data_IF_853209023436
#
_entry.id   IF_853209023436
#
_cell.length_a   1.000
_cell.length_b   1.000
_cell.length_c   1.000
_cell.angle_alpha   90.00
_cell.angle_beta   90.00
_cell.angle_gamma   90.00
#
_symmetry.space_group_name_H-M   'P 1'
#
loop_
_entity.id
_entity.type
_entity.pdbx_description
1 polymer ?
#
# COMPACT_ATOMS: atom_id res chain seq x y z
N UNK A 1 -3.94 -37.82 12.48
CA UNK A 1 -2.52 -36.92 12.53
C UNK A 1 -3.50 -35.76 13.00
N UNK A 2 -3.74 -35.21 14.12
CA UNK A 2 -4.09 -34.45 14.71
C UNK A 2 -3.88 -32.74 14.01
N UNK A 3 -5.11 -31.90 13.77
CA UNK A 3 -4.47 -30.64 13.30
C UNK A 3 -4.20 -30.05 14.21
N UNK A 4 -2.80 -29.06 13.80
CA UNK A 4 -1.93 -27.97 15.22
C UNK A 4 -2.83 -27.00 14.95
N UNK A 5 -3.25 -26.92 17.13
CA UNK A 5 -4.62 -26.24 17.04
C UNK A 5 -4.00 -24.58 17.18
N UNK A 6 -2.98 -23.67 17.00
CA UNK A 6 -2.80 -22.96 16.47
C UNK A 6 -2.47 -21.95 15.76
N UNK A 7 -3.41 -22.40 14.79
CA UNK A 7 -3.30 -21.48 12.92
C UNK A 7 -4.80 -21.34 13.03
N UNK A 8 -5.76 -20.87 13.89
CA UNK A 8 -7.57 -21.22 13.94
C UNK A 8 -7.86 -19.94 14.63
N UNK A 9 -6.93 -19.44 15.06
CA UNK A 9 -7.65 -17.83 15.45
C UNK A 9 -7.05 -16.87 14.37
N UNK A 10 -8.32 -15.78 14.35
CA UNK A 10 -8.12 -15.10 13.58
C UNK A 10 -7.83 -14.90 11.70
N UNK A 11 -8.67 -16.44 11.15
CA UNK A 11 -8.63 -15.87 9.87
C UNK A 11 -10.07 -15.83 9.26
N UNK A 12 -11.19 -15.81 10.23
CA UNK A 12 -12.67 -15.80 9.86
C UNK A 12 -12.93 -13.89 10.41
N UNK A 13 -12.42 -13.58 11.03
CA UNK A 13 -12.76 -12.25 11.96
C UNK A 13 -12.24 -11.31 10.89
N UNK A 14 -11.14 -11.79 10.15
CA UNK A 14 -10.38 -10.39 9.66
C UNK A 14 -11.21 -10.12 8.11
N UNK A 15 -12.40 -10.30 7.78
CA UNK A 15 -13.18 -10.75 6.83
C UNK A 15 -14.43 -10.77 6.17
N UNK A 16 -15.07 -10.67 7.79
CA UNK A 16 -16.51 -10.24 8.45
C UNK A 16 -16.80 -8.54 8.80
N UNK A 17 -15.49 -7.98 9.58
CA UNK A 17 -15.62 -6.62 10.24
C UNK A 17 -15.74 -5.45 8.48
N UNK A 18 -15.40 -5.73 7.40
CA UNK A 18 -15.57 -4.48 6.60
C UNK A 18 -16.63 -5.00 6.27
N UNK A 19 -17.78 -5.50 6.16
CA UNK A 19 -19.46 -5.65 5.99
C UNK A 19 -19.97 -5.23 6.75
N UNK A 20 -19.93 -4.68 8.52
CA UNK A 20 -20.72 -4.00 9.37
C UNK A 20 -19.98 -2.94 9.09
N UNK A 21 -19.05 -2.07 9.52
CA UNK A 21 -18.76 -0.81 9.71
C UNK A 21 -19.14 -0.09 8.01
N UNK A 22 -19.52 -0.57 7.08
CA UNK A 22 -20.18 0.23 6.14
C UNK A 22 -19.11 0.76 5.33
N UNK A 23 -19.41 0.92 3.77
CA UNK A 23 -18.48 1.74 3.31
C UNK A 23 -18.27 3.50 3.49
N UNK A 24 -18.67 3.68 4.63
CA UNK A 24 -18.73 5.32 4.77
C UNK A 24 -17.71 6.05 4.80
N UNK A 25 -16.27 5.33 4.95
CA UNK A 25 -15.14 6.05 5.68
C UNK A 25 -13.64 5.61 4.80
N UNK A 26 -13.64 5.75 3.14
CA UNK A 26 -12.27 5.53 2.92
C UNK A 26 -11.86 7.03 3.05
N UNK A 27 -11.68 7.87 3.47
CA UNK A 27 -11.37 9.41 3.59
C UNK A 27 -9.62 9.40 3.16
N UNK A 28 -9.24 10.19 2.19
CA UNK A 28 -8.41 10.94 2.58
C UNK A 28 -8.01 11.32 1.02
N UNK A 29 -8.35 12.41 0.58
CA UNK A 29 -7.93 13.85 -0.17
C UNK A 29 -8.99 14.80 0.65
N UNK A 30 -7.98 15.31 1.48
CA UNK A 30 -8.55 16.91 2.40
C UNK A 30 -9.36 17.29 1.00
N UNK A 31 -10.49 18.03 1.99
CA UNK A 31 -11.40 18.73 1.72
C UNK A 31 -12.35 19.09 2.76
N UNK A 32 -12.18 20.60 2.34
CA UNK A 32 -13.00 21.17 3.87
C UNK A 32 -14.45 20.97 3.79
N UNK A 33 -14.61 20.89 5.39
CA UNK A 33 -15.83 20.69 5.54
C UNK A 33 -16.99 21.39 5.62
N UNK A 34 -16.82 22.28 4.92
CA UNK A 34 -17.96 23.10 4.08
C UNK A 34 -18.48 22.92 3.29
N UNK A 35 -18.65 21.98 2.71
CA UNK A 35 -19.43 21.41 1.59
C UNK A 35 -20.51 20.60 1.56
N UNK A 36 -20.42 19.85 3.19
CA UNK A 36 -20.92 18.59 3.47
C UNK A 36 -22.74 19.30 3.66
N UNK A 37 -23.26 19.63 2.66
CA UNK A 37 -25.03 20.15 2.52
C UNK A 37 -25.34 19.20 2.08
N UNK A 38 -26.48 18.09 2.90
CA UNK A 38 -27.64 17.24 3.41
C UNK A 38 -28.20 17.26 1.63
N UNK A 39 -28.43 15.96 1.33
CA UNK A 39 -29.01 15.68 0.47
C UNK A 39 -29.37 13.88 0.48
N UNK A 40 -29.73 13.79 1.52
CA UNK A 40 -30.56 12.24 2.37
C UNK A 40 -31.66 12.14 1.40
N UNK A 41 -31.08 11.00 0.27
CA UNK A 41 -31.89 10.12 0.04
C UNK A 41 -32.26 8.70 0.86
N UNK A 42 -33.07 8.61 1.54
CA UNK A 42 -33.60 7.21 1.64
C UNK A 42 -33.57 6.44 1.38
N UNK A 43 -32.56 5.71 0.73
CA UNK A 43 -32.90 4.15 0.34
C UNK A 43 -32.55 3.44 1.28
N UNK A 44 -34.32 2.56 1.38
CA UNK A 44 -34.55 1.91 2.13
C UNK A 44 -34.30 0.64 2.39
N UNK A 45 -33.15 0.21 3.18
CA UNK A 45 -32.59 -1.07 3.14
C UNK A 45 -33.14 -1.64 4.53
N UNK A 46 -33.94 -2.81 3.97
CA UNK A 46 -34.52 -4.00 4.45
C UNK A 46 -33.87 -4.69 5.77
N UNK A 47 -33.95 -4.64 6.52
CA UNK A 47 -33.73 -5.33 8.26
C UNK A 47 -33.61 -7.02 7.44
N UNK A 48 -32.01 -7.63 7.32
CA UNK A 48 -31.81 -8.55 7.41
C UNK A 48 -32.14 -9.48 8.76
N UNK A 49 -32.76 -9.84 9.21
CA UNK A 49 -32.62 -10.71 10.28
C UNK A 49 -32.06 -12.41 10.28
N UNK A 50 -30.93 -12.45 10.78
CA UNK A 50 -30.50 -13.97 10.65
C UNK A 50 -31.02 -14.84 11.56
N UNK A 51 -32.04 -15.42 10.23
CA UNK A 51 -32.79 -16.26 10.81
C UNK A 51 -32.15 -18.14 10.24
N UNK A 52 -31.59 -18.62 11.48
CA UNK A 52 -31.35 -19.97 10.68
C UNK A 52 -32.06 -20.89 10.27
N UNK A 53 -32.41 -20.74 8.67
CA UNK A 53 -33.82 -21.17 8.35
C UNK A 53 -33.12 -22.59 8.20
N UNK A 54 -34.13 -23.54 8.74
CA UNK A 54 -33.96 -24.88 8.41
C UNK A 54 -34.22 -25.11 6.81
N UNK A 55 -32.98 -26.35 6.32
CA UNK A 55 -33.29 -26.84 4.90
C UNK A 55 -34.43 -27.43 4.55
N UNK A 56 -35.52 -26.83 4.61
CA UNK A 56 -36.72 -26.97 3.76
C UNK A 56 -36.87 -26.50 2.20
N UNK A 57 -36.58 -27.20 1.00
CA UNK A 57 -36.58 -26.35 -0.34
C UNK A 57 -37.96 -25.37 -0.45
N UNK A 58 -37.15 -24.15 -0.54
CA UNK A 58 -38.17 -22.82 -0.97
C UNK A 58 -38.36 -23.18 -1.88
N UNK A 59 -39.94 -23.10 -2.71
CA UNK A 59 -40.43 -23.43 -3.61
C UNK A 59 -39.51 -22.55 -4.94
N UNK A 60 -38.83 -21.74 -4.74
CA UNK A 60 -37.99 -21.12 -5.69
C UNK A 60 -36.73 -21.47 -5.77
N UNK A 61 -36.83 -22.12 -6.55
CA UNK A 61 -34.72 -22.88 -7.42
C UNK A 61 -34.42 -21.24 -7.00
N UNK A 62 -34.51 -20.29 -7.53
CA UNK A 62 -33.37 -18.97 -7.31
C UNK A 62 -32.94 -18.85 -5.97
N UNK A 63 -33.96 -19.23 -4.88
CA UNK A 63 -33.20 -19.04 -3.11
C UNK A 63 -32.88 -20.62 -2.66
N UNK A 64 -32.91 -21.56 -3.41
CA UNK A 64 -31.96 -22.84 -3.17
C UNK A 64 -30.52 -22.42 -2.93
N UNK A 65 -29.99 -23.10 -1.80
CA UNK A 65 -28.48 -22.59 -1.37
C UNK A 65 -27.70 -24.24 -2.03
N UNK A 66 -27.01 -23.54 -3.09
CA UNK A 66 -26.24 -24.89 -3.94
C UNK A 66 -25.02 -25.29 -3.38
N UNK A 67 -25.24 -26.40 -2.80
CA UNK A 67 -23.72 -27.11 -2.19
C UNK A 67 -23.06 -27.40 -2.73
N UNK A 68 -21.85 -26.87 -2.48
CA UNK A 68 -20.66 -27.18 -3.23
C UNK A 68 -19.29 -28.23 -2.17
N UNK A 69 -18.69 -28.73 -2.19
CA UNK A 69 -17.79 -29.18 -2.25
C UNK A 69 -16.88 -28.18 -0.88
N UNK A 70 -16.94 -27.26 -1.42
CA UNK A 70 -16.22 -25.97 -0.09
C UNK A 70 -17.28 -25.61 0.87
N UNK A 71 -18.58 -25.97 0.73
CA UNK A 71 -19.60 -25.51 1.94
C UNK A 71 -19.81 -26.69 2.77
N UNK A 72 -19.17 -27.98 2.24
CA UNK A 72 -19.37 -29.63 2.75
C UNK A 72 -18.18 -29.44 3.96
N UNK A 73 -18.45 -30.66 5.13
CA UNK A 73 -17.20 -30.67 5.80
C UNK A 73 -16.03 -31.82 5.32
N UNK A 74 -14.80 -31.98 5.61
CA UNK A 74 -14.21 -33.00 4.65
C UNK A 74 -14.77 -34.43 5.18
N UNK A 75 -15.54 -34.57 6.15
CA UNK A 75 -15.67 -35.76 6.13
C UNK A 75 -16.44 -36.18 5.50
N UNK A 76 -17.41 -35.38 4.72
CA UNK A 76 -18.94 -35.61 4.11
C UNK A 76 -18.15 -35.82 2.55
N UNK A 77 -17.29 -35.17 2.29
CA UNK A 77 -16.66 -35.29 0.53
C UNK A 77 -15.91 -36.69 0.73
N UNK A 78 -15.30 -36.94 1.84
CA UNK A 78 -14.58 -38.29 2.13
C UNK A 78 -15.60 -39.29 1.12
N UNK A 79 -16.64 -39.19 2.51
CA UNK A 79 -17.71 -40.18 2.75
C UNK A 79 -18.34 -40.28 1.58
N UNK A 80 -18.51 -39.66 0.53
CA UNK A 80 -19.58 -39.90 -0.67
C UNK A 80 -18.43 -39.59 -1.66
N UNK A 81 -17.26 -39.52 -1.68
CA UNK A 81 -16.13 -39.60 -2.81
C UNK A 81 -15.97 -38.97 -3.79
N UNK A 82 -16.12 -37.28 -2.98
CA UNK A 82 -16.34 -36.29 -3.96
C UNK A 82 -15.18 -34.99 -4.21
N UNK A 83 -13.78 -36.35 -3.95
CA UNK A 83 -12.44 -35.54 -4.06
C UNK A 83 -12.40 -34.81 -5.67
N UNK A 84 -12.67 -35.47 -6.54
CA UNK A 84 -13.11 -35.18 -7.88
C UNK A 84 -13.40 -33.85 -8.23
N UNK A 85 -14.98 -33.44 -7.10
CA UNK A 85 -15.60 -32.22 -7.50
C UNK A 85 -14.71 -31.42 -7.25
N UNK A 86 -14.21 -31.42 -5.33
CA UNK A 86 -13.41 -30.68 -5.12
C UNK A 86 -12.38 -30.24 -5.44
N UNK A 87 -11.98 -30.66 -6.08
CA UNK A 87 -10.80 -30.56 -7.20
C UNK A 87 -11.16 -29.69 -8.50
N UNK A 88 -12.40 -30.01 -8.91
CA UNK A 88 -12.67 -29.25 -10.03
C UNK A 88 -13.17 -27.94 -9.75
N UNK A 89 -14.18 -28.11 -8.35
CA UNK A 89 -14.19 -26.67 -7.90
C UNK A 89 -12.75 -25.98 -7.63
N UNK A 90 -12.33 -26.36 -6.85
CA UNK A 90 -10.88 -25.11 -6.56
C UNK A 90 -9.95 -24.85 -8.02
N UNK A 91 -10.57 -25.23 -8.74
CA UNK A 91 -9.68 -24.72 -10.24
C UNK A 91 -10.73 -23.66 -10.57
N UNK A 92 -12.15 -24.16 -10.77
CA UNK A 92 -12.93 -22.72 -10.83
C UNK A 92 -13.15 -21.64 -9.64
N UNK A 93 -12.86 -21.86 -8.47
CA UNK A 93 -12.26 -20.83 -7.34
C UNK A 93 -11.25 -20.13 -7.45
N UNK A 94 -10.24 -20.89 -7.83
CA UNK A 94 -8.71 -19.51 -8.63
C UNK A 94 -9.07 -19.09 -9.73
N UNK A 95 -9.85 -19.33 -10.74
CA UNK A 95 -10.12 -18.57 -11.90
C UNK A 95 -10.99 -17.67 -11.43
N UNK A 96 -11.95 -17.76 -10.23
CA UNK A 96 -13.14 -16.70 -9.95
C UNK A 96 -11.93 -15.30 -9.10
N UNK A 97 -11.02 -16.05 -8.39
CA UNK A 97 -10.08 -15.18 -7.59
C UNK A 97 -9.19 -14.59 -8.66
N UNK A 98 -8.70 -14.72 -9.99
CA UNK A 98 -7.91 -14.17 -11.26
C UNK A 98 -8.97 -13.44 -11.28
N UNK A 99 -10.45 -13.60 -11.49
CA UNK A 99 -10.90 -12.33 -12.85
C UNK A 99 -10.98 -11.47 -11.42
N UNK A 100 -11.69 -11.55 -10.19
CA UNK A 100 -11.87 -10.98 -9.09
C UNK A 100 -11.17 -9.55 -9.43
N UNK A 101 -9.64 -10.22 -8.81
CA UNK A 101 -8.76 -9.30 -8.64
C UNK A 101 -8.29 -8.83 -10.70
N UNK A 102 -8.50 -9.04 -11.16
CA UNK A 102 -8.31 -8.80 -12.60
C UNK A 102 -9.42 -7.11 -12.94
N UNK A 103 -10.49 -7.21 -12.33
CA UNK A 103 -12.03 -6.42 -12.27
C UNK A 103 -11.33 -5.92 -11.27
N UNK A 104 -10.90 -5.80 -10.21
CA UNK A 104 -10.51 -5.02 -8.59
C UNK A 104 -9.83 -4.07 -9.53
N UNK A 105 -8.46 -4.93 -9.75
CA UNK A 105 -7.50 -3.37 -10.36
C UNK A 105 -7.76 -2.63 -11.51
N UNK A 106 -8.66 -3.07 -12.08
CA UNK A 106 -8.99 -2.31 -13.32
C UNK A 106 -10.36 -1.16 -12.95
N UNK A 107 -10.92 -1.65 -11.85
CA UNK A 107 -12.03 -1.02 -11.50
C UNK A 107 -11.11 0.49 -10.27
N UNK A 108 -10.07 0.00 -9.58
CA UNK A 108 -9.06 0.95 -9.20
C UNK A 108 -8.10 1.91 -10.08
N UNK A 109 -7.78 1.51 -11.42
CA UNK A 109 -7.65 2.66 -12.18
C UNK A 109 -8.47 3.83 -13.01
N UNK A 110 -9.74 2.96 -12.95
CA UNK A 110 -10.53 3.57 -13.19
C UNK A 110 -11.31 4.29 -12.36
N UNK A 111 -10.71 4.43 -11.20
CA UNK A 111 -11.32 5.55 -10.41
C UNK A 111 -9.84 6.14 -10.18
N UNK A 112 -9.00 5.94 -10.05
CA UNK A 112 -7.65 6.96 -10.51
C UNK A 112 -7.73 8.11 -11.31
N UNK A 113 -8.24 7.38 -12.56
CA UNK A 113 -8.33 7.95 -13.95
C UNK A 113 -9.66 8.63 -13.63
N UNK A 114 -10.35 8.95 -13.27
CA UNK A 114 -11.85 9.72 -13.02
C UNK A 114 -11.24 10.74 -11.70
N UNK A 115 -10.78 10.70 -10.95
CA UNK A 115 -10.59 11.66 -9.63
C UNK A 115 -9.34 12.71 -10.52
N UNK A 116 -8.78 12.17 -10.96
CA UNK A 116 -7.44 13.08 -12.05
C UNK A 116 -8.10 14.09 -13.30
N UNK A 117 -9.18 12.98 -13.79
CA UNK A 117 -9.72 14.03 -15.05
C UNK A 117 -11.50 14.68 -15.19
N UNK A 118 -12.28 14.26 -14.03
CA UNK A 118 -13.62 14.62 -14.25
C UNK A 118 -13.07 15.02 -12.77
N UNK A 119 -13.17 14.42 -11.27
CA UNK A 119 -13.48 15.39 -10.26
C UNK A 119 -12.19 16.34 -10.37
N UNK A 120 -11.00 16.55 -10.83
CA UNK A 120 -9.60 17.24 -10.25
C UNK A 120 -10.13 18.84 -11.68
N UNK A 121 -11.31 18.70 -12.54
CA UNK A 121 -11.55 19.50 -13.57
C UNK A 121 -13.11 20.41 -13.43
N UNK A 122 -13.58 19.32 -12.46
CA UNK A 122 -14.84 20.03 -12.46
C UNK A 122 -15.40 21.25 -11.79
N UNK A 123 -15.69 22.26 -12.18
CA UNK A 123 -15.87 23.54 -11.97
C UNK A 123 -17.55 23.67 -11.33
N UNK A 124 -17.59 24.07 -10.54
CA UNK A 124 -19.16 24.45 -9.93
C UNK A 124 -20.02 23.47 -9.15
N UNK A 125 -21.15 23.24 -8.16
CA UNK A 125 -21.44 22.21 -7.43
C UNK A 125 -22.36 20.83 -8.20
N UNK A 126 -23.12 21.80 -9.46
CA UNK A 126 -23.16 20.70 -10.29
C UNK A 126 -22.64 19.61 -11.15
N UNK A 127 -21.60 19.72 -11.99
CA UNK A 127 -20.55 19.23 -12.33
C UNK A 127 -19.81 18.50 -11.51
N UNK A 128 -19.43 18.68 -10.51
CA UNK A 128 -18.76 18.33 -8.88
C UNK A 128 -19.40 17.04 -8.68
N UNK A 129 -20.76 16.91 -8.42
CA UNK A 129 -21.53 16.48 -7.93
C UNK A 129 -22.16 15.12 -9.04
N UNK A 130 -21.81 15.57 -10.13
CA UNK A 130 -22.18 14.34 -11.39
C UNK A 130 -20.32 13.86 -11.38
N UNK A 131 -19.27 14.30 -11.29
CA UNK A 131 -18.37 13.42 -11.06
C UNK A 131 -18.15 12.69 -10.23
N UNK A 132 -18.40 13.00 -8.90
CA UNK A 132 -18.42 12.12 -7.50
C UNK A 132 -19.55 10.99 -7.63
N UNK A 133 -20.86 11.22 -8.54
CA UNK A 133 -21.78 9.93 -9.14
C UNK A 133 -20.39 9.39 -9.90
N UNK A 134 -20.14 9.60 -10.57
CA UNK A 134 -19.69 8.50 -11.32
C UNK A 134 -18.27 8.10 -10.98
N UNK A 135 -17.81 8.18 -9.64
CA UNK A 135 -16.88 7.81 -8.95
C UNK A 135 -17.23 6.91 -8.06
N UNK A 136 -18.75 7.27 -7.42
CA UNK A 136 -19.32 5.93 -6.71
C UNK A 136 -19.92 4.73 -7.18
N UNK A 137 -20.07 5.28 -8.79
CA UNK A 137 -19.83 4.12 -10.11
C UNK A 137 -19.24 3.08 -9.49
N UNK A 138 -18.04 3.50 -9.97
CA UNK A 138 -16.48 2.80 -9.48
C UNK A 138 -16.56 2.01 -8.71
N UNK A 139 -16.47 2.77 -7.75
CA UNK A 139 -16.64 2.70 -5.82
C UNK A 139 -17.45 1.09 -5.61
N UNK A 140 -18.66 0.82 -6.19
CA UNK A 140 -19.49 0.03 -6.11
C UNK A 140 -18.79 -1.53 -7.44
N UNK A 141 -18.13 -1.01 -8.56
CA UNK A 141 -18.00 -2.08 -8.49
C UNK A 141 -16.35 -2.60 -8.19
N UNK A 142 -15.63 -1.69 -7.02
CA UNK A 142 -14.54 -2.55 -6.22
C UNK A 142 -15.17 -2.92 -5.40
N UNK A 143 -16.26 -2.83 -5.02
CA UNK A 143 -16.60 -3.55 -3.54
C UNK A 143 -17.44 -4.52 -3.92
N UNK A 144 -18.26 -4.96 -5.39
CA UNK A 144 -18.24 -6.14 -6.28
C UNK A 144 -17.31 -7.12 -5.84
N UNK A 145 -15.99 -6.46 -6.69
CA UNK A 145 -15.18 -7.66 -6.99
C UNK A 145 -14.08 -8.10 -5.49
N UNK A 146 -14.29 -6.93 -4.45
CA UNK A 146 -14.18 -7.43 -3.06
C UNK A 146 -14.72 -8.31 -2.42
N UNK A 147 -15.85 -8.43 -2.48
CA UNK A 147 -16.96 -9.56 -2.24
C UNK A 147 -16.77 -10.78 -2.86
N UNK A 148 -16.46 -10.79 -3.93
CA UNK A 148 -16.71 -11.85 -4.89
C UNK A 148 -14.91 -12.58 -4.67
N UNK A 149 -14.05 -11.98 -4.62
CA UNK A 149 -13.00 -12.52 -3.97
C UNK A 149 -12.69 -13.27 -2.46
N UNK A 150 -13.60 -11.86 -1.22
CA UNK A 150 -13.75 -12.80 -0.44
C UNK A 150 -14.34 -13.98 -0.46
N UNK A 151 -15.48 -14.36 -0.94
CA UNK A 151 -16.69 -15.26 -1.23
C UNK A 151 -15.55 -16.60 -1.85
N UNK A 152 -14.67 -16.47 -2.77
CA UNK A 152 -14.12 -17.25 -3.41
C UNK A 152 -12.90 -17.86 -2.65
N UNK A 153 -12.29 -16.94 -1.80
CA UNK A 153 -10.95 -17.08 -0.70
C UNK A 153 -11.80 -18.21 0.32
N UNK A 154 -12.51 -17.57 0.39
CA UNK A 154 -13.52 -18.39 1.74
C UNK A 154 -13.64 -20.03 1.50
N UNK A 155 -14.29 -20.16 0.09
CA UNK A 155 -14.05 -21.68 -0.59
C UNK A 155 -12.75 -22.36 -1.26
N UNK A 156 -11.39 -21.31 -1.52
CA UNK A 156 -9.97 -21.61 -1.57
C UNK A 156 -10.03 -22.05 -0.11
N UNK A 157 -10.00 -21.50 1.36
CA UNK A 157 -9.31 -22.25 2.19
C UNK A 157 -10.31 -23.34 2.78
N UNK A 158 -11.40 -23.71 2.60
CA UNK A 158 -11.65 -25.36 2.93
C UNK A 158 -11.80 -26.37 1.87
N UNK A 159 -11.10 -25.80 0.83
CA UNK A 159 -10.68 -27.03 0.07
C UNK A 159 -9.19 -27.21 -0.40
N UNK A 160 -8.43 -26.35 0.15
CA UNK A 160 -6.93 -26.36 0.00
C UNK A 160 -6.22 -26.62 1.04
N UNK A 161 -5.31 -27.03 1.23
CA UNK A 161 -3.70 -27.14 2.07
C UNK A 161 -2.81 -26.53 1.57
N UNK A 162 -2.77 -26.59 0.42
CA UNK A 162 -1.28 -25.93 -0.04
C UNK A 162 -1.08 -24.64 0.72
N UNK A 163 -0.44 -24.43 1.19
CA UNK A 163 0.74 -23.25 1.79
C UNK A 163 0.56 -22.17 0.80
N UNK A 164 1.43 -22.24 -0.67
CA UNK A 164 1.79 -21.80 -1.00
C UNK A 164 0.89 -20.98 -1.85
N UNK A 165 -0.25 -21.72 -2.39
CA UNK A 165 -1.66 -20.86 -2.68
C UNK A 165 -2.51 -20.77 -1.69
N UNK A 166 -2.31 -20.54 -0.22
CA UNK A 166 -2.84 -19.51 0.23
C UNK A 166 -1.89 -18.44 0.63
N UNK A 167 -1.06 -18.69 0.28
CA UNK A 167 0.32 -17.04 0.75
C UNK A 167 0.15 -16.64 -0.66
N UNK A 168 -0.34 -17.27 -1.74
CA UNK A 168 -0.51 -16.46 -2.79
C UNK A 168 -1.85 -15.17 -3.13
N UNK A 169 -2.85 -16.29 -2.63
CA UNK A 169 -4.21 -15.47 -2.39
C UNK A 169 -4.18 -14.78 -1.12
N UNK A 170 -3.58 -13.32 -0.81
CA UNK A 170 -3.75 -13.37 0.04
C UNK A 170 -5.15 -12.05 0.80
N UNK A 171 -5.36 -11.91 2.45
CA UNK A 171 -6.71 -11.46 2.03
C UNK A 171 -6.76 -9.52 1.82
N UNK A 172 -7.44 -9.13 1.59
CA UNK A 172 -7.72 -7.86 1.05
C UNK A 172 -7.96 -6.64 1.67
N UNK A 173 -7.08 -5.66 2.65
CA UNK A 173 -7.37 -4.90 3.46
C UNK A 173 -7.82 -3.86 2.99
N UNK A 174 -8.62 -2.34 3.99
CA UNK A 174 -8.53 -1.35 3.45
C UNK A 174 -7.70 -0.47 3.24
N UNK A 175 -6.85 -0.58 3.43
CA UNK A 175 -5.25 -0.09 3.10
C UNK A 175 -4.80 -0.26 1.40
N UNK A 176 -5.60 -1.54 1.10
CA UNK A 176 -4.86 -2.00 -0.14
C UNK A 176 -5.63 -1.39 -1.19
N UNK A 177 -6.89 -1.13 -0.81
CA UNK A 177 -8.04 -0.49 -1.58
C UNK A 177 -7.71 1.12 -1.63
N UNK A 178 -6.72 1.79 -0.74
CA UNK A 178 -6.18 3.14 -1.30
C UNK A 178 -5.95 3.15 -2.92
N UNK A 179 -6.93 3.88 -3.70
CA UNK A 179 -6.15 4.17 -5.23
C UNK A 179 -4.84 4.65 -4.79
N UNK A 180 -4.13 3.66 -5.24
CA UNK A 180 -2.96 3.45 -5.62
C UNK A 180 -2.59 5.25 -6.20
N UNK A 181 -2.06 6.26 -5.83
CA UNK A 181 -1.96 7.66 -6.54
C UNK A 181 -1.26 7.54 -7.47
N UNK A 182 -1.35 6.96 -8.24
CA UNK A 182 -0.80 6.82 -9.98
C UNK A 182 -0.82 8.56 -10.55
N UNK A 183 -1.77 9.27 -9.89
CA UNK A 183 -1.87 10.42 -10.58
C UNK A 183 -1.62 11.73 -9.74
N UNK A 184 -1.49 11.91 -8.62
CA UNK A 184 -0.58 12.78 -8.42
C UNK A 184 0.46 12.88 -8.08
N UNK A 185 1.40 13.43 -9.69
CA UNK A 185 3.24 13.24 -9.01
C UNK A 185 3.37 14.26 -8.25
N UNK A 186 3.00 15.38 -7.38
CA UNK A 186 3.27 16.31 -6.18
C UNK A 186 3.03 15.76 -5.25
N UNK A 187 2.37 14.64 -4.37
CA UNK A 187 2.16 14.44 -3.09
C UNK A 187 3.36 13.81 -2.51
N UNK A 188 3.19 14.86 -0.96
CA UNK A 188 4.34 14.81 -0.15
C UNK A 188 4.04 13.41 0.53
N UNK A 189 4.82 12.55 0.57
CA UNK A 189 4.68 11.20 1.14
C UNK A 189 5.37 9.62 0.82
N UNK A 190 4.87 10.08 -0.98
CA UNK A 190 5.17 8.71 -1.42
C UNK A 190 6.26 7.97 -1.41
N UNK A 191 7.33 8.42 -0.86
CA UNK A 191 8.21 7.57 -0.61
C UNK A 191 7.97 6.24 0.06
N UNK A 192 7.13 6.01 0.92
CA UNK A 192 6.77 5.00 1.77
C UNK A 192 5.70 4.56 0.88
N UNK A 193 5.06 4.62 0.07
CA UNK A 193 3.99 4.06 -0.51
C UNK A 193 3.98 2.86 -0.95
N UNK A 194 3.52 2.12 -0.71
CA UNK A 194 3.84 -0.01 -1.06
C UNK A 194 2.98 -0.17 -1.84
N UNK A 195 2.52 -0.41 -2.95
CA UNK A 195 1.80 -1.21 -3.73
C UNK A 195 0.92 -2.27 -3.44
N UNK A 196 -0.49 -2.53 -3.20
CA UNK A 196 -1.07 -3.51 -2.88
C UNK A 196 -0.64 -4.69 -3.39
N UNK A 197 -0.29 -5.80 -2.85
CA UNK A 197 -0.08 -7.27 -3.20
C UNK A 197 -0.24 -7.99 -4.16
N UNK A 198 -2.22 -7.61 -4.35
CA UNK A 198 -2.66 -8.09 -6.05
C UNK A 198 -2.50 -7.73 -6.90
N UNK A 199 -1.20 -6.08 -7.20
CA UNK A 199 -1.01 -5.80 -8.01
C UNK A 199 0.77 -6.52 -8.82
N UNK A 200 1.43 -7.51 -8.06
CA UNK A 200 2.13 -8.03 -7.89
C UNK A 200 1.94 -9.58 -9.23
N UNK A 201 0.62 -10.12 -9.02
CA UNK A 201 0.30 -11.18 -9.53
C UNK A 201 0.34 -11.58 -10.70
N UNK A 202 -0.10 -10.07 -11.39
CA UNK A 202 -1.13 -9.96 -12.34
C UNK A 202 0.01 -9.41 -13.96
N UNK A 203 1.43 -8.96 -13.40
CA UNK A 203 2.13 -8.24 -14.40
C UNK A 203 2.25 -8.95 -15.19
N UNK A 204 2.24 -9.85 -15.57
CA UNK A 204 2.86 -10.73 -16.73
C UNK A 204 1.90 -10.68 -17.78
N UNK A 205 0.42 -10.60 -17.15
CA UNK A 205 -0.97 -10.36 -18.50
C UNK A 205 -1.38 -8.87 -18.58
N UNK A 206 -0.87 -8.38 -17.99
CA UNK A 206 -0.84 -6.84 -17.57
C UNK A 206 -1.29 -6.40 -19.44
N UNK A 207 -0.96 -7.03 -20.68
CA UNK A 207 -1.17 -6.63 -21.62
C UNK A 207 -2.88 -6.88 -22.30
N UNK A 208 -3.78 -6.83 -21.81
CA UNK A 208 -4.70 -7.65 -22.30
C UNK A 208 -5.77 -5.39 -21.86
N UNK A 209 -5.14 -5.20 -21.13
CA UNK A 209 -5.99 -3.43 -20.86
C UNK A 209 -5.00 -2.83 -20.92
N UNK A 210 -5.19 -1.67 -21.73
CA UNK A 210 -4.52 -0.85 -21.79
C UNK A 210 -3.88 0.43 -20.66
N UNK A 211 -5.75 0.30 -19.39
CA UNK A 211 -5.04 1.15 -18.29
C UNK A 211 -4.55 0.47 -17.28
N UNK A 212 -4.24 -0.90 -17.49
CA UNK A 212 -3.72 -1.38 -16.63
C UNK A 212 -1.86 -1.65 -16.96
N UNK A 213 -1.67 -1.86 -18.47
CA UNK A 213 -0.41 -1.66 -18.67
C UNK A 213 0.15 -0.15 -18.54
N UNK A 214 -0.41 1.34 -18.86
CA UNK A 214 -0.12 2.23 -18.23
C UNK A 214 0.26 2.29 -16.87
N UNK A 215 -0.84 1.71 -16.10
CA UNK A 215 -0.43 1.61 -14.52
C UNK A 215 1.00 1.14 -14.10
N UNK A 216 0.86 0.23 -15.12
CA UNK A 216 2.43 -0.76 -14.76
C UNK A 216 3.50 -0.08 -15.24
N UNK A 217 3.60 0.42 -16.26
CA UNK A 217 4.10 1.38 -17.00
C UNK A 217 4.83 2.50 -16.03
N UNK A 218 3.91 3.33 -15.49
CA UNK A 218 3.97 4.58 -14.80
C UNK A 218 4.73 3.78 -13.16
N UNK A 219 4.10 2.97 -12.59
CA UNK A 219 4.36 2.40 -11.37
C UNK A 219 6.22 1.75 -11.57
N UNK A 220 6.72 1.15 -12.45
CA UNK A 220 7.79 0.72 -12.92
C UNK A 220 8.83 2.05 -12.90
N UNK A 221 8.39 3.30 -13.69
CA UNK A 221 8.63 4.32 -14.34
C UNK A 221 9.33 4.80 -12.80
N UNK A 222 8.49 5.24 -11.63
CA UNK A 222 8.32 5.49 -10.45
C UNK A 222 9.47 4.84 -9.43
N UNK A 223 9.18 3.28 -9.62
CA UNK A 223 9.78 2.29 -8.82
C UNK A 223 11.76 2.31 -9.21
N UNK A 224 12.11 2.77 -10.44
CA UNK A 224 12.90 3.12 -11.45
C UNK A 224 13.51 4.36 -10.68
N UNK A 225 12.70 5.26 -10.97
CA UNK A 225 13.21 6.66 -10.25
C UNK A 225 13.41 6.65 -8.77
N UNK A 226 12.98 6.29 -7.75
CA UNK A 226 13.07 5.91 -6.83
C UNK A 226 14.84 5.21 -6.09
N UNK A 227 14.79 4.35 -7.06
CA UNK A 227 16.32 3.21 -7.34
C UNK A 227 17.37 4.34 -7.74
N UNK A 228 16.82 5.24 -8.93
CA UNK A 228 18.38 5.85 -9.07
C UNK A 228 18.38 6.86 -7.91
N UNK A 229 17.55 7.87 -7.67
CA UNK A 229 17.41 8.87 -6.64
C UNK A 229 18.08 8.37 -5.26
N UNK A 230 17.93 6.68 -4.68
CA UNK A 230 18.32 6.73 -3.63
C UNK A 230 20.15 6.27 -3.66
N UNK A 231 20.23 5.43 -5.33
CA UNK A 231 21.76 4.90 -5.76
C UNK A 231 22.27 6.74 -5.76
N UNK A 232 22.05 7.95 -6.00
CA UNK A 232 22.15 9.04 -6.31
C UNK A 232 22.53 9.64 -4.55
N UNK A 233 21.80 9.54 -3.35
CA UNK A 233 21.34 9.79 -2.31
C UNK A 233 22.54 9.57 -1.50
N UNK A 234 22.97 7.79 -2.12
CA UNK A 234 24.10 7.34 -0.94
C UNK A 234 25.00 7.79 -1.39
N UNK A 235 25.58 7.91 -2.65
CA UNK A 235 26.93 8.78 -3.24
C UNK A 235 26.92 10.17 -2.67
N UNK A 236 25.97 10.93 -3.09
CA UNK A 236 25.47 12.32 -1.98
C UNK A 236 25.94 12.65 -0.19
N UNK A 237 25.37 11.88 0.40
CA UNK A 237 25.57 11.44 1.69
C UNK A 237 26.84 10.92 2.27
N UNK A 238 27.22 10.00 1.06
CA UNK A 238 28.86 9.47 1.63
C UNK A 238 29.78 10.67 1.25
N UNK A 239 29.68 11.84 0.42
CA UNK A 239 30.30 12.69 0.02
C UNK A 239 30.27 13.60 0.82
N UNK A 240 29.23 13.97 1.71
CA UNK A 240 28.61 15.04 2.57
C UNK A 240 29.16 14.52 3.88
N UNK A 241 29.07 13.36 4.25
CA UNK A 241 29.81 12.89 5.21
C UNK A 241 31.32 12.94 5.40
N UNK A 242 31.99 12.91 3.95
CA UNK A 242 33.90 13.43 4.06
C UNK A 242 34.34 15.12 4.07
N UNK A 243 32.86 16.04 3.83
CA UNK A 243 32.75 17.26 3.63
C UNK A 243 33.21 17.73 5.26
N UNK A 244 32.06 17.08 6.32
CA UNK A 244 32.05 17.35 7.40
C UNK A 244 33.04 17.13 8.21
N UNK A 245 33.84 15.98 7.83
CA UNK A 245 34.98 15.43 8.44
C UNK A 245 36.32 16.59 8.37
N UNK A 246 36.17 17.00 6.66
CA UNK A 246 37.28 18.20 6.41
C UNK A 246 36.98 19.56 6.71
N UNK A 247 35.68 19.72 6.92
CA UNK A 247 35.19 21.34 7.41
C UNK A 247 35.53 21.43 8.41
N UNK A 248 35.35 20.76 9.58
CA UNK A 248 35.55 21.08 10.74
C UNK A 248 36.88 21.73 11.34
N UNK A 249 38.17 20.59 11.30
CA UNK A 249 39.14 21.07 10.94
C UNK A 249 39.93 22.13 10.62
N UNK A 250 39.31 22.36 9.44
CA UNK A 250 39.13 24.10 8.55
C UNK A 250 38.62 25.07 9.31
N UNK A 251 37.94 24.61 9.64
CA UNK A 251 37.03 26.01 10.73
C UNK A 251 37.36 25.71 11.95
N UNK A 252 38.26 25.22 13.01
CA UNK A 252 38.94 24.82 14.05
C UNK A 252 40.25 26.06 13.66
N UNK A 253 40.82 25.63 12.81
CA UNK A 253 42.39 26.88 12.11
C UNK A 253 41.75 28.13 11.67
N UNK A 254 40.53 28.81 11.46
CA UNK A 254 39.88 29.92 11.20
C UNK A 254 40.21 30.36 12.60
N UNK A 255 39.11 29.52 13.14
CA UNK A 255 39.21 30.06 14.56
C UNK A 255 40.15 30.94 15.76
N UNK A 256 41.46 29.44 15.20
CA UNK A 256 43.11 29.82 15.94
C UNK A 256 43.46 30.96 15.06
N UNK A 257 43.21 31.27 13.92
CA UNK A 257 43.92 32.14 13.44
C UNK A 257 43.52 33.52 13.93
N UNK A 258 41.87 33.89 13.55
CA UNK A 258 41.43 34.71 14.33
C UNK A 258 41.57 35.28 15.91
N UNK A 259 41.69 34.32 16.37
CA UNK A 259 42.35 34.04 17.82
C UNK A 259 43.51 34.47 18.61
N UNK A 260 44.33 34.17 17.25
CA UNK A 260 46.02 35.32 17.23
C UNK A 260 45.69 36.67 16.69
N UNK A 261 44.86 36.66 15.64
CA UNK A 261 44.98 38.59 15.57
C UNK A 261 44.19 39.26 16.26
N UNK A 262 43.69 39.13 17.64
CA UNK A 262 42.72 39.89 18.14
C UNK A 262 43.57 40.08 19.53
N UNK A 263 43.20 41.39 19.46
CA UNK A 263 43.82 42.00 21.26
C UNK A 263 42.98 42.08 22.62
N UNK A 264 41.83 41.85 21.98
CA UNK A 264 40.57 41.79 22.93
C UNK A 264 40.81 40.97 23.96
N UNK A 265 40.61 40.36 25.03
CA UNK A 265 41.04 39.33 26.17
C UNK A 265 39.20 38.40 25.81
N UNK A 266 38.26 39.19 25.95
CA UNK A 266 36.74 38.61 26.01
C UNK A 266 36.47 38.20 24.12
N UNK A 267 37.04 38.43 23.43
CA UNK A 267 37.03 38.05 21.97
C UNK A 267 38.11 36.75 22.21
N UNK A 268 39.36 37.10 22.33
CA UNK A 268 40.37 36.19 21.96
C UNK A 268 39.72 34.52 22.77
N UNK A 269 38.93 34.61 23.72
CA UNK A 269 38.38 33.71 24.56
C UNK A 269 37.21 33.04 24.41
N UNK A 270 36.64 33.71 23.08
CA UNK A 270 35.34 33.61 22.47
C UNK A 270 35.83 32.55 21.09
N UNK A 271 36.68 33.19 20.26
CA UNK A 271 37.66 32.60 19.58
C UNK A 271 37.96 31.02 19.80
N UNK A 272 39.17 30.45 20.81
CA UNK A 272 39.70 29.88 21.58
C UNK A 272 38.52 28.48 21.64
N UNK A 273 37.24 29.16 22.37
CA UNK A 273 35.76 28.54 22.68
C UNK A 273 35.08 27.87 21.70
N UNK A 274 35.14 28.77 20.18
CA UNK A 274 34.73 28.27 18.68
C UNK A 274 35.97 27.12 18.22
N UNK A 275 37.02 27.41 18.40
CA UNK A 275 38.45 26.41 17.87
C UNK A 275 38.03 24.98 18.70
N UNK A 276 37.53 24.94 19.98
CA UNK A 276 37.46 24.00 20.71
C UNK A 276 36.13 22.88 20.24
N UNK A 277 35.26 23.60 19.96
CA UNK A 277 34.10 23.57 19.46
C UNK A 277 33.80 22.36 18.75
N UNK A 278 34.75 23.19 17.48
CA UNK A 278 34.87 22.50 15.94
C UNK A 278 35.62 21.59 16.45
N UNK A 279 37.20 21.42 16.89
CA UNK A 279 37.68 20.19 17.09
C UNK A 279 37.01 19.55 17.58
N UNK A 280 36.25 19.72 18.41
CA UNK A 280 35.38 18.44 19.20
C UNK A 280 34.37 17.54 18.27
N UNK A 281 33.70 18.53 17.14
CA UNK A 281 32.67 18.14 16.32
C UNK A 281 33.36 17.40 15.20
N UNK A 282 34.56 17.51 15.11
CA UNK A 282 36.08 16.90 13.94
C UNK A 282 36.17 15.42 14.43
N UNK A 283 35.85 15.25 15.92
CA UNK A 283 36.54 14.12 16.87
C UNK A 283 35.31 13.32 16.45
N UNK A 284 33.87 13.76 16.99
CA UNK A 284 32.44 13.27 16.99
C UNK A 284 32.79 13.23 15.43
N UNK A 285 32.73 13.57 14.60
CA UNK A 285 32.28 13.17 12.80
C UNK A 285 33.07 12.09 12.21
N UNK A 286 34.31 11.99 12.74
CA UNK A 286 35.62 11.17 12.31
C UNK A 286 34.74 9.65 12.85
N UNK A 287 34.55 9.71 13.86
CA UNK A 287 34.20 8.34 14.85
C UNK A 287 32.80 8.02 14.64
N UNK A 288 31.72 9.17 14.03
CA UNK A 288 30.46 8.93 13.70
C UNK A 288 30.41 8.03 12.07
N UNK A 289 31.10 8.50 11.32
CA UNK A 289 31.54 8.04 9.96
C UNK A 289 32.29 7.60 9.30
N UNK A 290 33.26 6.85 10.38
CA UNK A 290 33.91 5.92 10.45
C UNK A 290 33.58 4.90 9.33
N UNK A 291 34.54 4.25 8.20
CA UNK A 291 34.03 3.54 7.07
C UNK A 291 32.52 3.58 6.72
N UNK A 292 31.48 5.10 6.59
CA UNK A 292 31.00 5.22 5.93
C UNK A 292 30.97 6.83 4.84
N UNK A 293 31.67 7.34 5.22
CA UNK A 293 32.24 8.18 4.27
C UNK A 293 32.89 7.25 2.88
N UNK A 294 32.97 7.86 1.57
CA UNK A 294 34.08 7.75 0.66
C UNK A 294 35.39 7.94 1.39
N UNK A 295 35.63 6.69 1.03
CA UNK A 295 37.65 6.41 0.85
C UNK A 295 38.12 7.40 0.17
N UNK A 296 38.20 8.75 0.71
CA UNK A 296 39.27 9.79 -0.31
C UNK A 296 40.55 9.36 -0.16
N UNK A 297 40.91 8.91 -1.17
CA UNK A 297 42.54 8.82 -1.25
C UNK A 297 43.39 9.97 -1.79
N UNK A 298 43.28 10.70 -1.19
CA UNK A 298 43.96 12.19 -1.00
C UNK A 298 45.32 12.15 -0.26
N UNK A 299 46.32 11.67 -0.92
CA UNK A 299 48.05 12.07 -0.46
C UNK A 299 47.57 14.04 -0.94
N UNK A 300 46.79 14.25 -0.17
CA UNK A 300 47.74 15.87 -0.28
C UNK A 300 48.81 16.31 -0.60
N UNK A 301 49.16 16.23 -2.05
CA UNK A 301 50.33 16.86 -2.34
C UNK A 301 50.53 18.30 -2.08
N UNK A 302 50.35 18.82 -0.43
CA UNK A 302 50.44 20.05 -0.17
C UNK A 302 51.92 21.25 -1.33
N UNK A 303 51.56 22.14 -2.50
CA UNK A 303 52.21 22.91 -3.30
C UNK A 303 52.43 23.95 -1.72
#
# INVERSE_FOLDING_TARGET
MKRPSFLLEDLSQTNTDLDDEGWGELIDVELDEQDLFESGVKDSDSEVEDEVESLQPSGRPDKDTLLMPSSLSPFVVQRFRLQHLADLELKLRIGQLNDSLDGLMLALCTQGLLLRTKVRNASGTKTKTRAFNEVTKVRREVEFHVRSYRRARKALLALTVDVELINHYRPINKEDLKTADFTDERRLGQSTDTLAWFWMIGAGEAGKNELKEEFYRVSWLRGKARRDRWDEEVAIVSHEMLFVILSHPQEAEIWEQRGKMIKGEGQKAFAYQKMLVARKRAEEAQAGFAGKAVKANWERKRK
#
